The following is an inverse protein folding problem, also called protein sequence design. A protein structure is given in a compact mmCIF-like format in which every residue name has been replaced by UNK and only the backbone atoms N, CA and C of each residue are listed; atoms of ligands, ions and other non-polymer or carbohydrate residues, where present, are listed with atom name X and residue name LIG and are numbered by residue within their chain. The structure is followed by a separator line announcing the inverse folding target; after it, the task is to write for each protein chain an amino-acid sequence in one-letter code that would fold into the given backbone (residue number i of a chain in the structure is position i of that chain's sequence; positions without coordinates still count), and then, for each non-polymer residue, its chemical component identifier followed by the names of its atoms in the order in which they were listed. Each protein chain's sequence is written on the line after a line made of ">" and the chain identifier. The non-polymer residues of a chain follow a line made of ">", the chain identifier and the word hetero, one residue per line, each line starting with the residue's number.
data_IF_917118454592
#
_entry.id   IF_917118454592
#
_cell.length_a   1.000
_cell.length_b   1.000
_cell.length_c   1.000
_cell.angle_alpha   90.00
_cell.angle_beta   90.00
_cell.angle_gamma   90.00
#
_symmetry.space_group_name_H-M   'P 1'
#
loop_
_entity.id
_entity.type
_entity.pdbx_description
1 polymer ?
#
# COMPACT_ATOMS: atom_id res chain seq x y z
N UNK A 1 -5.09 -25.48 5.86
CA UNK A 1 -3.70 -25.64 6.90
C UNK A 1 -3.30 -23.75 6.04
N UNK A 2 -2.96 -22.68 6.43
CA UNK A 2 -2.17 -21.79 5.81
C UNK A 2 -1.14 -21.52 5.93
N UNK A 3 -0.73 -20.92 4.14
CA UNK A 3 0.17 -21.21 3.20
C UNK A 3 0.83 -19.60 3.73
N UNK A 4 1.91 -19.07 3.66
CA UNK A 4 2.68 -17.53 3.89
C UNK A 4 3.06 -17.65 2.45
N UNK A 5 3.47 -18.45 1.64
CA UNK A 5 4.42 -18.26 0.19
C UNK A 5 2.89 -18.31 -0.82
N UNK A 6 1.79 -18.61 -0.43
CA UNK A 6 0.76 -18.44 -1.52
C UNK A 6 0.47 -17.10 -1.26
N UNK A 7 0.23 -16.88 -0.04
CA UNK A 7 -0.15 -15.28 0.81
C UNK A 7 0.61 -14.22 0.34
N UNK A 8 1.99 -14.70 -0.13
CA UNK A 8 2.91 -13.37 -0.38
C UNK A 8 3.30 -13.49 -1.94
N UNK A 9 2.47 -14.84 -3.12
CA UNK A 9 1.89 -14.57 -4.31
C UNK A 9 1.56 -13.70 -4.72
N UNK A 10 0.57 -13.27 -3.55
CA UNK A 10 -0.62 -11.75 -4.35
C UNK A 10 -0.22 -10.74 -3.74
N UNK A 11 1.09 -10.24 -3.12
CA UNK A 11 1.32 -9.32 -2.44
C UNK A 11 1.34 -8.17 -3.78
N UNK A 12 1.67 -8.27 -4.61
CA UNK A 12 1.10 -6.90 -5.76
C UNK A 12 0.06 -6.53 -6.34
N UNK A 13 -0.74 -8.15 -6.18
CA UNK A 13 -2.50 -8.07 -6.20
C UNK A 13 -3.08 -6.92 -5.08
N UNK A 14 -2.54 -7.17 -3.51
CA UNK A 14 -3.15 -6.35 -2.78
C UNK A 14 -2.89 -5.27 -2.39
N UNK A 15 -1.26 -4.69 -3.44
CA UNK A 15 -1.09 -3.42 -3.38
C UNK A 15 -1.53 -2.35 -4.30
N UNK A 16 -2.40 -3.19 -4.89
CA UNK A 16 -2.61 -2.27 -6.58
C UNK A 16 -4.22 -1.07 -5.89
N UNK A 17 -5.00 -1.49 -5.26
CA UNK A 17 -6.23 -0.65 -4.40
C UNK A 17 -5.35 0.71 -3.67
N UNK A 18 -4.23 0.37 -2.60
CA UNK A 18 -3.54 1.56 -2.38
C UNK A 18 -2.87 2.65 -3.57
N UNK A 19 -2.19 2.00 -4.08
CA UNK A 19 -2.22 2.67 -5.44
C UNK A 19 -2.85 3.39 -6.01
N UNK A 20 -4.14 2.96 -6.78
CA UNK A 20 -5.32 3.40 -7.25
C UNK A 20 -6.39 4.14 -6.43
N UNK A 21 -6.04 4.16 -4.81
CA UNK A 21 -6.55 5.17 -3.98
C UNK A 21 -5.48 6.20 -4.02
N UNK A 22 -4.37 6.65 -3.89
CA UNK A 22 -3.44 7.45 -3.84
C UNK A 22 -3.40 8.41 -5.45
N UNK A 23 -3.63 7.37 -6.55
CA UNK A 23 -3.92 8.59 -8.42
C UNK A 23 -5.15 9.55 -8.09
N UNK A 24 -5.94 9.42 -7.25
CA UNK A 24 -6.93 10.41 -6.75
C UNK A 24 -6.94 11.49 -5.99
N UNK A 25 -5.60 11.16 -5.37
CA UNK A 25 -4.90 12.14 -4.52
C UNK A 25 -4.55 13.86 -5.47
N UNK A 26 -4.55 14.25 -5.86
CA UNK A 26 -4.56 16.15 -6.80
C UNK A 26 -3.17 16.56 -6.03
N UNK A 27 -3.03 15.76 -5.05
CA UNK A 27 -1.74 17.00 -4.16
C UNK A 27 0.06 16.66 -4.75
N UNK A 28 -0.40 17.62 -5.92
CA UNK A 28 1.57 17.68 -6.77
C UNK A 28 2.63 18.23 -5.78
N UNK A 29 2.35 18.74 -4.70
CA UNK A 29 3.59 19.27 -3.80
C UNK A 29 3.00 19.09 -2.34
N UNK A 30 2.74 17.84 -2.17
CA UNK A 30 2.21 17.83 -0.51
C UNK A 30 3.64 17.85 0.50
N UNK A 31 3.52 19.02 1.32
CA UNK A 31 4.75 19.13 2.59
C UNK A 31 4.71 17.87 3.61
N UNK A 32 3.60 17.22 3.58
CA UNK A 32 3.92 15.96 4.78
C UNK A 32 2.85 15.38 4.27
N UNK A 33 3.04 14.09 4.41
CA UNK A 33 2.31 12.93 3.97
C UNK A 33 2.19 11.70 5.15
N UNK A 34 1.10 11.27 5.65
CA UNK A 34 1.01 10.50 6.79
C UNK A 34 -0.29 8.98 6.49
N UNK A 35 0.74 7.99 6.78
CA UNK A 35 0.02 6.49 5.88
C UNK A 35 -0.38 5.88 7.28
N UNK A 36 -2.06 6.30 7.78
CA UNK A 36 -2.43 5.84 9.14
C UNK A 36 -2.76 4.20 8.45
N UNK A 37 -2.31 3.44 9.39
CA UNK A 37 -2.38 2.04 9.70
C UNK A 37 -1.82 1.72 8.56
N UNK A 38 -0.45 1.78 8.53
CA UNK A 38 0.82 1.05 7.83
C UNK A 38 1.14 0.25 7.91
N UNK A 39 0.80 -0.55 9.15
CA UNK A 39 0.97 -1.49 9.58
C UNK A 39 2.99 -2.02 9.57
N UNK A 40 3.69 -2.77 9.00
CA UNK A 40 4.84 -3.05 9.09
C UNK A 40 5.52 -2.07 7.79
N UNK A 41 5.01 -1.36 7.38
CA UNK A 41 5.53 0.06 6.30
C UNK A 41 5.60 -0.39 4.87
N UNK A 42 5.29 -1.44 4.51
CA UNK A 42 6.04 -1.85 2.99
C UNK A 42 5.87 -0.92 1.90
N UNK A 43 4.40 -0.31 2.15
CA UNK A 43 3.98 0.40 1.37
C UNK A 43 4.29 1.82 1.21
N UNK A 44 4.48 2.29 2.54
CA UNK A 44 4.99 3.72 3.14
C UNK A 44 6.62 3.59 2.74
N UNK A 45 7.10 4.11 2.16
CA UNK A 45 8.38 4.27 1.33
C UNK A 45 8.63 5.75 0.83
#
# INVERSE_FOLDING_TARGET
>A
MWDPDVYLAFADHRSRPFYDLLSRVGAERARRVVDLGCGPGNLTK
#
